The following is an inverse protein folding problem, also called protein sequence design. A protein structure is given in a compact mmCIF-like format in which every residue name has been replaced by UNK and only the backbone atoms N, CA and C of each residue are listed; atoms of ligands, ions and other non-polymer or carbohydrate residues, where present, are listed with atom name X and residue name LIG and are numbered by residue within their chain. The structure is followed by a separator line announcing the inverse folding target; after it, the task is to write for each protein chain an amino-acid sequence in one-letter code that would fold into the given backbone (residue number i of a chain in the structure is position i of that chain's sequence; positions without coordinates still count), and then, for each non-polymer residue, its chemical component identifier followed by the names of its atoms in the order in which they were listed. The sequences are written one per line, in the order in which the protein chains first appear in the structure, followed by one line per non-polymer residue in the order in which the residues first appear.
data_IF_474119934742
#
_entry.id   IF_474119934742
#
_cell.length_a   1.000
_cell.length_b   1.000
_cell.length_c   1.000
_cell.angle_alpha   90.00
_cell.angle_beta   90.00
_cell.angle_gamma   90.00
#
_symmetry.space_group_name_H-M   'P 1'
#
loop_
_entity.id
_entity.type
_entity.pdbx_description
1 polymer ?
#
# COMPACT_ATOMS: atom_id res chain seq x y z
N UNK A 1 114.78 -74.36 -38.54
CA UNK A 1 114.30 -72.66 -39.19
C UNK A 1 113.27 -72.65 -38.36
N UNK A 2 113.22 -71.36 -38.44
CA UNK A 2 111.97 -70.56 -37.36
C UNK A 2 111.13 -70.52 -38.13
N UNK A 3 110.07 -71.49 -37.78
CA UNK A 3 108.55 -71.16 -38.51
C UNK A 3 107.91 -69.85 -37.47
N UNK A 4 108.50 -68.39 -38.17
CA UNK A 4 107.33 -67.39 -37.34
C UNK A 4 106.36 -67.61 -38.00
N UNK A 5 105.16 -67.82 -37.27
CA UNK A 5 104.03 -67.09 -37.68
C UNK A 5 103.63 -66.20 -37.80
N UNK A 6 104.13 -65.21 -39.02
CA UNK A 6 103.59 -64.14 -39.05
C UNK A 6 101.90 -64.05 -38.52
N UNK A 7 101.72 -63.49 -37.46
CA UNK A 7 100.84 -62.97 -37.23
C UNK A 7 99.58 -62.45 -38.41
N UNK A 8 98.82 -62.94 -39.01
CA UNK A 8 97.90 -62.51 -39.78
C UNK A 8 97.56 -61.35 -39.72
N UNK A 9 97.09 -60.17 -41.06
CA UNK A 9 97.09 -58.50 -40.59
C UNK A 9 96.05 -58.60 -39.19
N UNK A 10 96.00 -57.72 -38.72
CA UNK A 10 95.84 -56.93 -37.54
C UNK A 10 93.77 -56.86 -37.79
N UNK A 11 93.31 -57.53 -37.43
CA UNK A 11 91.37 -57.87 -37.43
C UNK A 11 90.76 -56.50 -37.14
N UNK A 12 91.61 -55.40 -36.13
CA UNK A 12 91.05 -54.58 -35.48
C UNK A 12 90.13 -53.36 -36.71
N UNK A 13 89.52 -52.91 -35.94
CA UNK A 13 88.52 -51.61 -36.58
C UNK A 13 89.63 -50.73 -36.69
N UNK A 14 89.60 -50.78 -38.28
CA UNK A 14 90.25 -49.52 -38.69
C UNK A 14 89.59 -47.64 -38.86
N UNK A 15 88.01 -47.67 -39.35
CA UNK A 15 87.10 -46.63 -38.69
C UNK A 15 86.12 -46.97 -38.57
N UNK A 16 84.49 -46.67 -38.74
CA UNK A 16 83.54 -46.45 -38.52
C UNK A 16 82.72 -45.08 -38.83
N UNK A 17 82.18 -45.24 -39.91
CA UNK A 17 81.16 -43.89 -40.34
C UNK A 17 79.92 -44.26 -40.78
N UNK A 18 78.77 -42.97 -40.78
CA UNK A 18 77.92 -43.27 -41.63
C UNK A 18 77.83 -42.24 -42.71
N UNK A 19 77.56 -42.43 -43.36
CA UNK A 19 76.99 -41.48 -44.81
C UNK A 19 75.72 -40.58 -44.44
N UNK A 20 75.32 -39.93 -45.42
CA UNK A 20 73.97 -38.94 -46.10
C UNK A 20 73.59 -40.00 -46.13
N UNK A 21 73.16 -41.25 -46.56
CA UNK A 21 72.29 -42.54 -46.90
C UNK A 21 71.85 -43.05 -46.06
N UNK A 22 72.58 -43.07 -44.66
CA UNK A 22 71.56 -43.94 -43.34
C UNK A 22 72.90 -45.18 -43.54
N UNK A 23 73.88 -45.18 -44.91
CA UNK A 23 74.78 -46.47 -44.70
C UNK A 23 75.66 -46.36 -43.91
N UNK A 24 75.69 -47.64 -42.44
CA UNK A 24 77.15 -47.85 -41.73
C UNK A 24 78.13 -48.21 -42.53
N UNK A 25 79.16 -47.64 -42.56
CA UNK A 25 80.60 -48.75 -42.69
C UNK A 25 81.41 -49.01 -41.50
N UNK A 26 82.36 -49.55 -41.38
CA UNK A 26 82.99 -50.27 -40.87
C UNK A 26 84.17 -51.26 -41.66
N UNK A 27 85.35 -50.27 -41.60
CA UNK A 27 86.69 -50.30 -42.39
C UNK A 27 87.07 -51.42 -41.42
N UNK A 28 88.19 -52.25 -41.93
CA UNK A 28 88.98 -53.32 -41.22
C UNK A 28 90.48 -53.07 -42.32
N UNK A 29 91.58 -52.80 -41.85
CA UNK A 29 92.44 -52.54 -42.80
C UNK A 29 92.31 -52.24 -44.02
N UNK A 30 92.02 -53.08 -45.02
CA UNK A 30 91.87 -52.92 -46.63
C UNK A 30 90.33 -53.51 -47.00
N UNK A 31 89.56 -53.82 -45.82
CA UNK A 31 88.11 -54.83 -46.46
C UNK A 31 86.98 -53.64 -45.56
N UNK A 32 86.02 -53.60 -46.19
CA UNK A 32 84.68 -52.65 -45.73
C UNK A 32 83.65 -53.48 -45.24
N UNK A 33 82.89 -53.66 -44.12
CA UNK A 33 81.49 -54.28 -44.47
C UNK A 33 80.41 -53.09 -44.33
N UNK A 34 79.33 -52.74 -44.88
CA UNK A 34 78.63 -52.06 -45.06
C UNK A 34 76.71 -52.46 -44.52
N UNK A 35 76.19 -52.08 -43.71
CA UNK A 35 74.98 -52.09 -43.24
C UNK A 35 74.06 -50.92 -44.21
N UNK A 36 72.97 -51.19 -44.77
CA UNK A 36 72.08 -50.02 -44.97
C UNK A 36 71.22 -49.99 -43.65
N UNK A 37 71.15 -48.57 -43.13
CA UNK A 37 70.01 -48.53 -41.99
C UNK A 37 68.80 -47.58 -42.32
N UNK A 38 68.61 -47.88 -43.91
CA UNK A 38 67.58 -46.77 -44.04
C UNK A 38 66.71 -47.10 -44.45
N UNK A 39 66.47 -48.35 -44.13
CA UNK A 39 64.87 -48.73 -43.69
C UNK A 39 64.75 -48.33 -42.16
N UNK A 40 65.85 -48.36 -41.12
CA UNK A 40 65.86 -47.68 -39.78
C UNK A 40 65.16 -46.26 -39.91
N UNK A 41 65.44 -45.52 -40.69
CA UNK A 41 65.66 -43.81 -40.96
C UNK A 41 64.12 -43.71 -40.81
N UNK A 42 64.05 -43.02 -39.81
CA UNK A 42 62.53 -42.63 -39.12
C UNK A 42 61.92 -41.28 -39.87
N UNK A 43 62.66 -41.12 -40.55
CA UNK A 43 62.05 -39.78 -41.74
C UNK A 43 60.39 -39.42 -42.01
N UNK A 44 60.19 -40.54 -42.41
CA UNK A 44 59.01 -40.61 -43.21
C UNK A 44 58.15 -40.41 -42.12
N UNK A 45 58.06 -41.27 -40.73
CA UNK A 45 56.90 -41.41 -39.99
C UNK A 45 56.78 -40.06 -39.00
N UNK A 46 58.10 -39.10 -39.11
CA UNK A 46 58.26 -38.36 -38.17
C UNK A 46 57.33 -36.83 -39.17
N UNK A 47 57.16 -37.25 -40.36
CA UNK A 47 56.84 -35.98 -41.42
C UNK A 47 55.36 -36.36 -41.10
N UNK A 48 54.85 -37.28 -41.23
CA UNK A 48 53.49 -38.05 -40.96
C UNK A 48 52.92 -37.49 -39.53
N UNK A 49 53.92 -37.66 -38.56
CA UNK A 49 53.36 -36.81 -37.44
C UNK A 49 53.42 -35.69 -37.49
N UNK A 50 54.35 -34.80 -38.08
CA UNK A 50 54.29 -33.56 -38.01
C UNK A 50 53.01 -33.05 -38.49
N UNK A 51 52.69 -33.62 -39.99
CA UNK A 51 51.52 -33.03 -40.66
C UNK A 51 50.10 -33.30 -39.71
N UNK A 52 50.26 -34.46 -38.93
CA UNK A 52 48.84 -34.86 -38.41
C UNK A 52 49.00 -33.83 -37.10
N UNK A 53 49.81 -33.54 -36.43
CA UNK A 53 50.28 -31.91 -35.62
C UNK A 53 49.62 -30.77 -36.39
N UNK A 54 50.07 -30.42 -37.53
CA UNK A 54 50.15 -29.06 -38.23
C UNK A 54 48.34 -29.22 -38.11
N UNK A 55 47.54 -30.29 -38.95
CA UNK A 55 46.25 -30.33 -38.84
C UNK A 55 45.49 -30.24 -37.85
N UNK A 56 46.00 -30.96 -36.93
CA UNK A 56 45.36 -30.93 -34.91
C UNK A 56 45.49 -29.11 -34.63
N UNK A 57 46.56 -28.26 -35.15
CA UNK A 57 46.49 -26.89 -34.52
C UNK A 57 45.76 -26.30 -35.43
N UNK A 58 45.33 -26.28 -36.53
CA UNK A 58 44.85 -25.80 -38.02
C UNK A 58 43.27 -25.89 -37.33
N UNK A 59 42.91 -27.41 -36.96
CA UNK A 59 41.42 -27.55 -36.55
C UNK A 59 41.20 -26.96 -35.60
N UNK A 60 41.88 -26.89 -34.25
CA UNK A 60 41.87 -26.07 -33.44
C UNK A 60 41.52 -24.89 -33.02
N UNK A 61 42.52 -23.93 -33.78
CA UNK A 61 42.16 -23.02 -34.52
C UNK A 61 41.14 -22.65 -34.66
N UNK A 62 40.59 -23.42 -35.89
CA UNK A 62 39.36 -23.42 -36.21
C UNK A 62 38.22 -23.26 -35.65
N UNK A 63 38.48 -24.36 -35.17
CA UNK A 63 37.30 -24.49 -34.04
C UNK A 63 37.10 -22.95 -32.76
N UNK A 64 38.24 -22.65 -32.03
CA UNK A 64 38.21 -21.79 -31.40
C UNK A 64 37.95 -20.49 -32.30
N UNK A 65 38.12 -20.06 -33.16
CA UNK A 65 37.56 -18.61 -33.86
C UNK A 65 36.07 -19.29 -34.02
N UNK A 66 35.46 -20.14 -34.30
CA UNK A 66 34.06 -20.64 -34.67
C UNK A 66 33.45 -20.20 -33.61
N UNK A 67 33.77 -20.69 -31.89
CA UNK A 67 33.59 -20.44 -30.88
C UNK A 67 33.46 -18.97 -30.40
N UNK A 68 34.51 -18.61 -30.59
CA UNK A 68 34.39 -16.84 -30.50
C UNK A 68 33.50 -16.66 -31.41
N UNK A 69 33.24 -16.62 -32.42
CA UNK A 69 32.63 -15.89 -33.09
C UNK A 69 31.11 -15.97 -32.82
N UNK A 70 30.47 -17.52 -32.50
CA UNK A 70 29.36 -17.71 -31.81
C UNK A 70 29.36 -17.12 -30.24
N UNK A 71 29.92 -17.07 -29.75
CA UNK A 71 29.85 -16.14 -27.93
C UNK A 71 29.92 -14.82 -28.65
N UNK A 72 30.55 -14.02 -29.60
CA UNK A 72 30.17 -12.52 -29.47
C UNK A 72 28.91 -12.37 -30.29
N UNK A 73 28.29 -13.64 -31.43
CA UNK A 73 27.15 -13.17 -31.40
C UNK A 73 25.98 -13.21 -30.54
N UNK A 74 25.93 -13.99 -29.81
CA UNK A 74 24.91 -14.17 -28.62
C UNK A 74 24.79 -13.13 -27.77
N UNK A 75 26.57 -12.59 -27.24
CA UNK A 75 26.43 -11.43 -26.24
C UNK A 75 25.65 -10.19 -26.84
N UNK A 76 25.91 -10.18 -28.84
CA UNK A 76 25.60 -8.60 -29.44
C UNK A 76 24.02 -9.13 -29.17
N UNK A 77 23.40 -9.94 -29.57
CA UNK A 77 21.58 -10.52 -29.07
C UNK A 77 21.48 -10.35 -27.70
N UNK A 78 22.29 -11.24 -26.57
CA UNK A 78 21.27 -10.62 -25.37
C UNK A 78 21.75 -9.09 -24.96
N UNK A 79 22.81 -8.44 -25.20
CA UNK A 79 23.13 -7.24 -24.65
C UNK A 79 22.17 -5.96 -25.51
N UNK A 80 21.28 -6.50 -26.68
CA UNK A 80 20.33 -5.93 -27.38
C UNK A 80 19.11 -5.73 -26.79
N UNK A 81 18.65 -7.25 -26.15
CA UNK A 81 17.57 -7.67 -25.79
C UNK A 81 17.94 -6.73 -24.04
N UNK A 82 18.70 -6.65 -23.27
CA UNK A 82 18.67 -6.00 -22.23
C UNK A 82 18.57 -4.42 -22.24
N UNK A 83 18.95 -3.46 -23.47
CA UNK A 83 19.00 -2.24 -23.66
C UNK A 83 17.72 -2.36 -24.15
N UNK A 84 16.77 -3.13 -24.99
CA UNK A 84 15.18 -2.66 -24.89
C UNK A 84 14.16 -2.97 -23.49
N UNK A 85 15.22 -3.71 -22.76
CA UNK A 85 14.36 -4.21 -21.46
C UNK A 85 14.38 -3.04 -20.92
N UNK A 86 15.32 -2.36 -20.94
CA UNK A 86 15.89 -0.59 -19.94
C UNK A 86 15.13 -0.03 -20.43
N UNK A 87 15.17 0.55 -22.08
CA UNK A 87 13.93 0.71 -21.96
C UNK A 87 12.92 0.69 -22.16
N UNK A 88 12.54 -0.37 -22.26
CA UNK A 88 10.68 -0.48 -22.17
C UNK A 88 10.24 -0.69 -20.29
N UNK A 89 11.46 -0.92 -19.68
CA UNK A 89 11.06 -0.37 -18.37
C UNK A 89 11.38 1.24 -17.74
N UNK A 90 12.01 1.65 -18.50
CA UNK A 90 12.05 3.30 -18.38
C UNK A 90 10.74 4.04 -18.85
N UNK A 91 10.26 3.56 -19.76
CA UNK A 91 9.02 3.96 -20.63
C UNK A 91 7.87 3.74 -19.80
N UNK A 92 7.96 2.29 -19.31
CA UNK A 92 6.90 1.52 -18.48
C UNK A 92 6.60 2.95 -17.20
N UNK A 93 7.73 2.99 -16.28
CA UNK A 93 8.20 3.87 -15.23
C UNK A 93 8.06 5.66 -15.30
N UNK A 94 8.23 6.16 -16.71
CA UNK A 94 7.75 7.31 -16.93
C UNK A 94 6.17 7.39 -17.20
N UNK A 95 5.53 6.66 -18.01
CA UNK A 95 3.98 6.63 -18.01
C UNK A 95 3.31 6.56 -16.33
N UNK A 96 3.64 5.60 -16.07
CA UNK A 96 3.45 5.16 -14.65
C UNK A 96 3.76 6.81 -13.22
N UNK A 97 4.28 6.83 -13.73
CA UNK A 97 4.79 8.47 -12.51
C UNK A 97 3.81 9.80 -13.27
N UNK A 98 3.34 9.66 -14.35
CA UNK A 98 2.79 10.83 -15.35
C UNK A 98 1.33 10.38 -15.05
N UNK A 99 0.86 9.27 -15.22
CA UNK A 99 -0.26 9.07 -14.41
C UNK A 99 -1.27 8.96 -12.85
N UNK A 100 0.34 8.73 -11.85
CA UNK A 100 0.49 9.18 -10.72
C UNK A 100 -0.23 10.35 -10.27
N UNK A 101 1.07 11.21 -11.14
CA UNK A 101 0.74 12.86 -10.77
C UNK A 101 -0.19 13.70 -10.94
N UNK A 102 -0.84 13.01 -12.54
CA UNK A 102 -2.32 13.36 -12.17
C UNK A 102 -3.74 13.18 -12.07
N UNK A 103 -2.95 11.76 -11.51
CA UNK A 103 -4.55 11.44 -10.52
C UNK A 103 -4.48 12.12 -8.89
N UNK A 104 -3.00 12.43 -8.44
CA UNK A 104 -2.77 12.92 -6.80
C UNK A 104 -3.14 14.66 -7.94
N UNK A 105 -3.05 15.06 -8.81
CA UNK A 105 -3.10 16.64 -8.99
C UNK A 105 -5.40 16.28 -8.88
N UNK A 106 -5.62 15.51 -9.47
CA UNK A 106 -7.08 16.04 -9.57
C UNK A 106 -7.65 15.07 -8.19
N UNK A 107 -7.03 14.50 -7.68
CA UNK A 107 -7.82 14.00 -5.88
C UNK A 107 -7.42 15.48 -5.07
N UNK A 108 -6.23 15.84 -4.97
CA UNK A 108 -5.85 17.69 -4.28
C UNK A 108 -6.79 18.50 -4.45
N UNK A 109 -7.80 18.50 -6.24
CA UNK A 109 -8.17 19.49 -6.43
C UNK A 109 -10.20 18.70 -5.92
N UNK A 110 -9.96 18.27 -5.95
CA UNK A 110 -11.15 17.74 -5.13
C UNK A 110 -11.17 18.04 -3.77
N UNK A 111 -10.08 17.36 -2.95
CA UNK A 111 -10.25 18.11 -1.63
C UNK A 111 -10.59 19.15 -1.18
N UNK A 112 -9.65 20.34 -2.03
CA UNK A 112 -9.78 21.35 -2.11
C UNK A 112 -10.90 21.86 -1.79
N UNK A 113 -11.75 21.55 -3.02
CA UNK A 113 -12.90 21.83 -3.43
C UNK A 113 -13.69 21.48 -2.47
N UNK A 114 -13.78 19.88 -2.10
CA UNK A 114 -14.62 19.81 -0.43
C UNK A 114 -14.68 20.46 0.87
N UNK A 115 -13.49 21.12 1.29
CA UNK A 115 -12.66 21.78 2.31
C UNK A 115 -13.28 22.85 1.89
N UNK A 116 -13.54 23.71 0.80
CA UNK A 116 -14.26 25.05 0.35
C UNK A 116 -15.64 25.29 0.56
N UNK A 117 -16.53 23.73 0.32
CA UNK A 117 -17.87 23.44 0.55
C UNK A 117 -18.09 23.62 1.66
N UNK A 118 -17.30 22.53 2.42
CA UNK A 118 -17.62 22.46 3.90
C UNK A 118 -17.56 23.61 4.63
N UNK A 119 -16.59 24.05 4.68
CA UNK A 119 -16.37 26.04 5.20
C UNK A 119 -17.22 26.54 4.74
N UNK A 120 -18.11 26.99 3.53
CA UNK A 120 -18.89 27.22 3.43
C UNK A 120 -20.59 27.05 3.88
N UNK A 121 -20.66 26.01 3.93
CA UNK A 121 -21.94 25.13 4.52
C UNK A 121 -21.87 25.59 6.27
N UNK A 122 -20.69 25.32 6.90
CA UNK A 122 -20.51 25.98 8.10
C UNK A 122 -20.46 27.07 8.81
N UNK A 123 -20.10 28.47 7.78
CA UNK A 123 -20.08 29.39 8.15
C UNK A 123 -21.99 30.00 7.60
N UNK A 124 -22.88 29.30 7.38
CA UNK A 124 -23.88 30.09 6.82
C UNK A 124 -25.04 29.17 8.45
N UNK A 125 -24.50 27.79 8.90
CA UNK A 125 -25.04 27.79 10.00
C UNK A 125 -24.36 28.48 11.44
N UNK A 126 -23.48 28.92 10.91
CA UNK A 126 -23.26 30.05 12.29
C UNK A 126 -23.22 31.31 12.10
N UNK A 127 -23.99 31.59 10.92
CA UNK A 127 -24.26 33.30 10.22
C UNK A 127 -25.18 33.54 11.75
N UNK A 128 -24.83 34.91 11.85
CA UNK A 128 -25.79 36.17 13.07
C UNK A 128 -26.43 35.79 12.73
N UNK A 129 -27.00 36.23 11.23
CA UNK A 129 -28.11 36.59 10.74
C UNK A 129 -29.61 35.45 10.53
N UNK A 130 -28.53 34.38 10.99
CA UNK A 130 -29.45 32.97 11.27
C UNK A 130 -29.93 32.81 12.49
N UNK A 131 -29.30 33.45 13.40
CA UNK A 131 -29.87 33.51 15.06
C UNK A 131 -30.65 34.56 15.56
N UNK A 132 -31.78 33.89 15.97
CA UNK A 132 -32.36 34.76 16.93
C UNK A 132 -32.11 35.04 17.97
N UNK A 133 -31.87 36.77 18.24
CA UNK A 133 -31.51 37.77 18.89
C UNK A 133 -33.01 38.43 19.78
N UNK A 134 -33.83 38.08 19.35
CA UNK A 134 -35.39 38.89 19.52
C UNK A 134 -35.86 37.97 21.10
N UNK A 135 -36.04 38.96 22.08
CA UNK A 135 -36.42 38.27 23.57
C UNK A 135 -37.55 38.18 23.49
N UNK A 136 -38.64 38.92 22.48
CA UNK A 136 -39.53 38.83 22.47
C UNK A 136 -40.63 37.79 21.53
N UNK A 137 -39.68 36.85 21.04
CA UNK A 137 -40.18 35.89 20.00
C UNK A 137 -41.06 36.57 19.19
N UNK A 138 -41.03 37.76 18.01
CA UNK A 138 -41.49 38.04 17.42
C UNK A 138 -41.85 38.18 15.64
N UNK A 139 -40.36 36.88 15.27
CA UNK A 139 -40.04 36.18 13.99
C UNK A 139 -41.35 35.55 14.29
N UNK A 140 -42.40 35.75 13.13
CA UNK A 140 -43.14 34.72 12.67
C UNK A 140 -42.98 33.75 11.32
N UNK A 141 -41.75 33.81 11.70
CA UNK A 141 -41.37 32.82 10.61
C UNK A 141 -40.47 31.36 10.93
N UNK A 142 -39.86 30.48 10.25
CA UNK A 142 -39.07 29.65 10.50
C UNK A 142 -37.61 29.86 10.22
N UNK A 143 -36.95 31.12 9.89
CA UNK A 143 -36.04 31.39 9.37
C UNK A 143 -34.88 30.81 10.47
N UNK A 144 -35.25 31.82 11.48
CA UNK A 144 -33.74 31.48 12.07
C UNK A 144 -33.95 30.24 13.42
N UNK A 145 -32.62 29.96 13.91
CA UNK A 145 -32.81 29.14 14.73
C UNK A 145 -32.08 29.67 16.17
N UNK A 146 -32.92 28.91 17.11
CA UNK A 146 -33.94 28.18 17.22
C UNK A 146 -35.09 29.33 16.71
N UNK A 147 -36.06 28.30 15.89
CA UNK A 147 -37.32 29.44 15.58
C UNK A 147 -38.02 29.83 16.51
N UNK A 148 -38.44 31.18 16.68
CA UNK A 148 -39.05 31.76 17.09
C UNK A 148 -40.99 31.79 17.97
N UNK A 149 -41.25 30.99 16.26
CA UNK A 149 -42.18 31.12 16.28
C UNK A 149 -42.99 29.27 16.60
N UNK A 150 -42.04 28.70 16.54
CA UNK A 150 -42.24 27.37 17.30
C UNK A 150 -41.68 27.61 19.02
N UNK A 151 -41.21 28.16 19.70
CA UNK A 151 -41.03 28.55 21.22
C UNK A 151 -42.52 28.80 21.12
N UNK A 152 -42.83 29.96 20.48
CA UNK A 152 -43.93 31.09 21.17
C UNK A 152 -45.16 30.51 20.71
N UNK A 153 -45.43 29.31 19.84
CA UNK A 153 -46.69 28.84 19.45
C UNK A 153 -46.14 27.52 20.52
N UNK A 154 -45.17 27.18 21.43
CA UNK A 154 -45.37 25.76 22.42
C UNK A 154 -45.49 26.46 24.12
N UNK A 155 -45.05 27.89 24.32
CA UNK A 155 -45.39 28.84 25.32
C UNK A 155 -46.71 29.57 25.50
N UNK A 156 -47.21 29.66 24.41
CA UNK A 156 -48.64 30.12 24.17
C UNK A 156 -49.61 29.09 24.53
N UNK A 157 -49.54 27.91 23.71
CA UNK A 157 -50.24 26.98 24.23
C UNK A 157 -50.59 26.37 25.57
N UNK A 158 -48.82 26.29 26.09
CA UNK A 158 -48.74 26.05 27.55
C UNK A 158 -49.39 27.00 28.46
N UNK A 159 -49.35 28.26 28.38
CA UNK A 159 -50.17 28.95 29.23
C UNK A 159 -51.37 28.94 29.22
N UNK A 160 -52.11 28.77 28.06
CA UNK A 160 -53.41 28.79 27.95
C UNK A 160 -53.49 27.79 28.80
N UNK A 161 -53.15 26.35 28.32
CA UNK A 161 -53.50 25.13 29.76
C UNK A 161 -53.23 25.44 31.14
N UNK A 162 -52.80 26.20 31.65
CA UNK A 162 -52.65 26.29 33.27
C UNK A 162 -53.00 28.09 33.26
N UNK A 163 -54.41 28.34 32.56
CA UNK A 163 -54.87 29.97 33.30
C UNK A 163 -56.24 29.45 34.07
N UNK A 164 -56.54 28.00 34.68
CA UNK A 164 -57.46 27.81 35.87
C UNK A 164 -57.56 27.23 36.70
N UNK A 165 -56.57 27.58 37.57
CA UNK A 165 -55.87 26.60 38.73
C UNK A 165 -56.11 27.93 39.80
N UNK A 166 -56.68 28.95 39.76
CA UNK A 166 -56.89 30.13 41.09
C UNK A 166 -58.26 30.03 41.34
N UNK A 167 -58.58 30.24 42.64
CA UNK A 167 -60.03 30.48 43.08
C UNK A 167 -60.47 31.62 42.29
N UNK A 168 -61.43 31.88 41.74
CA UNK A 168 -62.15 32.49 40.84
C UNK A 168 -63.41 33.27 41.73
N UNK A 169 -64.00 32.67 42.99
CA UNK A 169 -64.64 33.26 44.12
C UNK A 169 -64.97 32.40 45.04
N UNK A 170 -65.44 33.00 46.22
CA UNK A 170 -65.73 32.13 47.32
C UNK A 170 -66.80 32.69 47.76
N UNK A 171 -67.82 32.05 48.17
CA UNK A 171 -69.41 32.77 48.79
C UNK A 171 -69.88 31.60 49.48
N UNK A 172 -70.79 31.72 50.77
CA UNK A 172 -71.35 31.26 51.35
C UNK A 172 -72.58 31.38 51.34
N UNK A 173 -73.89 30.48 51.72
CA UNK A 173 -75.21 31.03 51.28
C UNK A 173 -75.81 31.04 51.85
N UNK A 174 -77.37 31.20 51.94
CA UNK A 174 -78.23 31.20 53.20
C UNK A 174 -78.50 29.89 54.03
N UNK A 175 -78.08 29.04 53.25
CA UNK A 175 -77.64 27.80 53.86
C UNK A 175 -76.64 26.78 54.85
N UNK A 176 -75.57 28.24 55.00
CA UNK A 176 -74.63 27.81 55.38
C UNK A 176 -73.82 26.93 54.30
N UNK A 177 -73.33 26.93 53.35
CA UNK A 177 -73.00 26.19 52.48
C UNK A 177 -71.53 26.92 51.32
N UNK A 178 -70.40 26.88 52.15
CA UNK A 178 -69.30 26.69 51.35
C UNK A 178 -68.80 26.64 49.72
N UNK A 179 -69.07 27.64 49.16
CA UNK A 179 -68.93 27.62 47.25
C UNK A 179 -67.70 27.81 47.02
N UNK A 180 -67.26 27.34 46.61
CA UNK A 180 -65.89 27.59 46.29
C UNK A 180 -65.49 27.47 45.05
N UNK A 181 -65.12 28.53 43.69
CA UNK A 181 -65.66 28.57 42.07
C UNK A 181 -64.22 28.46 41.83
N UNK A 182 -63.62 27.52 41.05
CA UNK A 182 -62.33 27.71 39.84
C UNK A 182 -62.78 27.42 38.38
N UNK A 183 -62.97 28.59 38.17
CA UNK A 183 -63.27 28.81 36.92
C UNK A 183 -64.48 28.35 36.37
N UNK A 184 -64.57 27.01 35.67
CA UNK A 184 -66.08 26.62 35.46
C UNK A 184 -66.57 25.49 36.51
N UNK A 185 -65.62 25.14 37.62
CA UNK A 185 -65.97 24.26 38.55
C UNK A 185 -65.92 24.63 39.69
N UNK A 186 -66.88 23.89 40.47
CA UNK A 186 -67.11 24.17 41.69
C UNK A 186 -67.22 23.41 42.75
N UNK A 187 -66.69 23.13 44.12
CA UNK A 187 -66.64 22.76 44.87
C UNK A 187 -67.21 23.36 46.17
N UNK A 188 -68.33 22.45 46.87
CA UNK A 188 -69.17 23.02 47.78
C UNK A 188 -69.09 21.94 49.52
N UNK A 189 -68.90 23.09 50.28
CA UNK A 189 -68.67 21.89 51.65
C UNK A 189 -69.97 22.97 52.22
N UNK A 190 -70.87 21.87 52.99
CA UNK A 190 -71.92 21.68 53.66
C UNK A 190 -71.46 22.54 55.26
N UNK A 191 -71.25 23.52 55.28
CA UNK A 191 -71.03 23.79 56.79
C UNK A 191 -71.99 23.98 57.77
N UNK A 192 -73.86 23.60 57.48
CA UNK A 192 -74.92 23.49 58.07
C UNK A 192 -74.78 23.20 59.45
N UNK A 193 -74.02 21.94 59.75
CA UNK A 193 -73.45 21.02 60.93
C UNK A 193 -72.65 22.46 61.96
N UNK A 194 -72.27 23.20 61.57
CA UNK A 194 -71.52 23.92 62.16
C UNK A 194 -72.27 25.22 62.44
N UNK A 195 -73.90 25.46 62.36
CA UNK A 195 -74.72 26.48 61.98
C UNK A 195 -74.84 26.46 63.51
N UNK A 196 -74.56 27.11 64.51
CA UNK A 196 -74.61 27.18 66.51
C UNK A 196 -76.44 27.75 66.53
N UNK A 197 -76.66 28.52 65.48
CA UNK A 197 -78.08 30.11 65.71
C UNK A 197 -79.18 29.18 66.32
N UNK A 198 -79.15 28.03 66.06
CA UNK A 198 -80.71 27.05 66.73
C UNK A 198 -80.00 27.09 68.21
N UNK A 199 -78.62 26.80 68.92
CA UNK A 199 -78.71 26.43 70.01
C UNK A 199 -78.40 27.52 70.44
N UNK A 200 -77.93 28.77 70.09
CA UNK A 200 -77.63 29.60 70.94
C UNK A 200 -78.85 30.29 70.92
N UNK A 201 -79.75 30.13 70.19
CA UNK A 201 -81.28 31.04 70.22
C UNK A 201 -81.91 29.95 71.67
N UNK A 202 -82.00 28.76 71.95
CA UNK A 202 -82.40 27.85 72.56
C UNK A 202 -81.59 28.68 74.03
N UNK A 203 -80.56 28.62 74.27
CA UNK A 203 -79.44 28.66 75.66
C UNK A 203 -80.07 30.20 75.94
N UNK A 204 -80.30 31.45 74.84
CA UNK A 204 -81.34 32.58 75.30
C UNK A 204 -83.01 32.41 75.55
N UNK A 205 -83.35 31.34 75.23
CA UNK A 205 -84.72 31.06 75.84
C UNK A 205 -84.43 30.79 77.01
N UNK A 206 -83.62 30.09 77.46
CA UNK A 206 -83.42 29.42 78.70
C UNK A 206 -83.61 30.67 79.38
N UNK A 207 -82.04 31.60 79.31
CA UNK A 207 -82.09 32.02 79.52
C UNK A 207 -82.80 33.62 80.20
N UNK A 208 -83.57 33.82 79.07
CA UNK A 208 -84.69 34.70 79.25
C UNK A 208 -86.02 33.97 79.98
N UNK A 209 -85.78 32.78 80.17
CA UNK A 209 -86.95 31.93 81.33
C UNK A 209 -86.60 32.35 82.85
N UNK A 210 -84.98 32.33 82.85
CA UNK A 210 -84.17 32.43 84.21
C UNK A 210 -84.29 33.69 85.46
N UNK A 211 -84.66 34.90 84.26
CA UNK A 211 -84.95 36.13 85.08
C UNK A 211 -86.32 37.01 84.87
#
# INVERSE_FOLDING_TARGET
MDGQITATADDDITGASIDGSSVLKIDEGASSVTVDLSALEESADITAVQNDVDQNEADADAAILAETNRATAAETTIQNDVDQNETDADAAILAETNRATATETTIQNDIDQNEADADAAIALKEDSANKSDDVNLADATNTKFPTELAVKTYVDGQIIATADDDITGASIDGSSVLKIDEGTSSVTVDLSALEESADITAVQSDVDQTN
#
